data_IF_651436446979
#
_entry.id   IF_651436446979
#
_cell.length_a   1.000
_cell.length_b   1.000
_cell.length_c   1.000
_cell.angle_alpha   90.00
_cell.angle_beta   90.00
_cell.angle_gamma   90.00
#
_symmetry.space_group_name_H-M   'P 1'
#
loop_
_entity.id
_entity.type
_entity.pdbx_description
1 polymer ?
#
# COMPACT_ATOMS: atom_id res chain seq x y z
N UNK A 1 -1.48 -4.76 -26.91
CA UNK A 1 0.17 -3.74 -26.07
C UNK A 1 0.84 -4.85 -25.37
N UNK A 2 2.04 -4.11 -25.09
CA UNK A 2 2.85 -4.61 -24.26
C UNK A 2 3.71 -3.42 -23.68
N UNK A 3 3.86 -3.23 -22.13
CA UNK A 3 4.42 -1.86 -21.81
C UNK A 3 5.85 -2.17 -20.94
N UNK A 4 6.29 -0.93 -20.88
CA UNK A 4 7.79 -1.36 -20.39
C UNK A 4 7.25 -1.71 -18.63
N UNK A 5 8.29 -2.22 -18.16
CA UNK A 5 8.24 -2.52 -16.94
C UNK A 5 7.53 -3.59 -15.83
N UNK A 6 6.37 -3.88 -17.34
CA UNK A 6 5.60 -5.37 -17.37
C UNK A 6 6.39 -6.49 -17.15
N UNK A 7 6.03 -7.43 -16.10
CA UNK A 7 6.29 -8.68 -16.29
C UNK A 7 5.43 -9.50 -17.07
N UNK A 8 6.06 -10.53 -17.86
CA UNK A 8 5.41 -11.52 -18.49
C UNK A 8 5.34 -12.92 -17.53
N UNK A 9 3.97 -13.03 -17.14
CA UNK A 9 3.65 -14.02 -15.91
C UNK A 9 3.54 -15.17 -16.51
N UNK A 10 3.08 -15.68 -18.07
CA UNK A 10 3.12 -17.04 -18.92
C UNK A 10 3.25 -16.91 -19.96
N UNK A 11 3.01 -17.83 -20.68
CA UNK A 11 2.95 -18.14 -22.35
C UNK A 11 4.24 -17.49 -22.95
N UNK A 12 3.88 -17.53 -25.03
CA UNK A 12 5.31 -16.69 -25.13
C UNK A 12 4.40 -16.26 -26.63
N UNK A 13 5.10 -15.17 -26.80
CA UNK A 13 4.87 -13.53 -27.92
C UNK A 13 5.30 -13.22 -28.49
N UNK A 14 5.37 -13.05 -29.85
CA UNK A 14 5.94 -11.64 -30.47
C UNK A 14 5.45 -10.48 -30.61
N UNK A 15 6.01 -9.18 -30.18
CA UNK A 15 5.38 -8.11 -30.74
C UNK A 15 6.48 -7.01 -31.14
N UNK A 16 5.98 -6.43 -31.86
CA UNK A 16 6.78 -4.87 -32.57
C UNK A 16 6.89 -3.68 -31.30
N UNK A 17 8.12 -3.38 -31.53
CA UNK A 17 8.49 -2.28 -30.82
C UNK A 17 7.92 -1.17 -31.41
N UNK A 18 6.94 -0.43 -30.42
CA UNK A 18 5.69 0.70 -30.93
C UNK A 18 6.44 2.24 -30.24
N UNK A 19 7.39 1.91 -29.59
CA UNK A 19 7.59 3.18 -28.19
C UNK A 19 8.95 2.89 -27.53
N UNK A 20 10.13 3.65 -27.52
CA UNK A 20 11.12 3.54 -26.60
C UNK A 20 11.90 4.77 -26.02
N UNK A 21 12.78 4.58 -24.49
CA UNK A 21 13.02 5.88 -23.47
C UNK A 21 11.55 6.79 -22.76
N UNK A 22 11.78 7.71 -23.23
CA UNK A 22 10.88 8.93 -22.91
C UNK A 22 9.77 8.60 -23.49
N UNK A 23 9.45 8.33 -24.71
CA UNK A 23 8.33 8.17 -25.09
C UNK A 23 7.29 7.02 -25.13
N UNK A 24 7.80 5.99 -24.00
CA UNK A 24 6.78 4.65 -23.66
C UNK A 24 5.99 5.48 -22.10
N UNK A 25 4.53 4.89 -22.17
CA UNK A 25 4.03 4.98 -21.05
C UNK A 25 4.81 5.64 -19.83
N UNK A 26 5.44 4.44 -19.84
CA UNK A 26 6.12 5.09 -18.34
C UNK A 26 7.52 5.96 -18.21
N UNK A 27 7.84 5.84 -19.45
CA UNK A 27 9.04 6.84 -19.42
C UNK A 27 8.20 8.49 -19.65
N UNK A 28 6.95 8.68 -20.09
CA UNK A 28 6.30 9.72 -19.98
C UNK A 28 5.77 10.06 -18.53
N UNK A 29 4.94 9.08 -17.64
CA UNK A 29 4.91 8.94 -16.32
C UNK A 29 6.58 9.47 -15.25
N UNK A 30 7.79 9.23 -15.36
CA UNK A 30 8.53 9.72 -15.10
C UNK A 30 9.16 10.89 -15.28
N UNK A 31 8.49 11.26 -16.76
CA UNK A 31 8.98 12.80 -17.32
C UNK A 31 8.15 13.72 -16.44
N UNK A 32 7.12 13.60 -16.12
CA UNK A 32 5.86 14.13 -15.37
C UNK A 32 6.48 14.36 -13.89
N UNK A 33 6.96 13.16 -13.01
CA UNK A 33 7.46 13.23 -11.97
C UNK A 33 8.09 14.19 -11.84
N UNK A 34 9.43 14.31 -12.91
CA UNK A 34 10.79 14.98 -13.01
C UNK A 34 10.59 16.76 -13.33
N UNK A 35 9.32 16.83 -13.84
CA UNK A 35 8.95 17.96 -14.05
C UNK A 35 7.86 18.89 -13.06
N UNK A 36 7.42 18.09 -12.36
CA UNK A 36 6.78 18.38 -10.77
C UNK A 36 7.74 19.44 -10.24
N UNK A 37 7.24 20.94 -10.27
CA UNK A 37 7.91 21.89 -9.67
C UNK A 37 7.69 21.35 -8.01
N UNK A 38 8.63 22.25 -6.93
CA UNK A 38 8.33 22.24 -5.82
C UNK A 38 7.87 23.28 -5.65
N UNK A 39 6.26 23.42 -5.13
CA UNK A 39 6.68 24.88 -4.36
C UNK A 39 6.18 25.26 -2.63
N UNK A 40 6.43 26.59 -3.33
CA UNK A 40 7.11 26.73 -1.87
C UNK A 40 5.87 26.56 -0.50
N UNK A 41 6.11 26.48 0.72
CA UNK A 41 5.06 25.72 1.93
C UNK A 41 4.27 27.15 2.04
N UNK A 42 3.10 26.56 2.90
CA UNK A 42 2.10 27.70 3.91
C UNK A 42 3.11 29.10 4.61
N UNK A 43 3.75 28.32 5.55
CA UNK A 43 4.70 28.72 6.38
C UNK A 43 6.20 29.48 5.00
N UNK A 44 6.94 29.34 4.51
CA UNK A 44 7.39 29.75 3.66
C UNK A 44 7.06 31.05 3.28
N UNK A 45 5.82 30.68 2.46
CA UNK A 45 5.04 31.67 1.91
C UNK A 45 4.85 32.73 3.04
N UNK A 46 3.78 32.55 4.64
CA UNK A 46 4.04 33.48 5.72
C UNK A 46 5.08 34.23 5.50
N UNK A 47 6.52 33.46 5.52
CA UNK A 47 7.44 34.18 5.94
C UNK A 47 7.93 35.17 4.71
N UNK A 48 7.93 34.99 4.16
CA UNK A 48 8.24 35.66 3.14
C UNK A 48 6.96 36.99 2.73
N UNK A 49 6.21 36.62 2.95
CA UNK A 49 5.03 37.97 3.36
C UNK A 49 5.75 39.05 4.71
N UNK A 50 5.55 38.08 5.42
CA UNK A 50 6.24 39.34 6.79
C UNK A 50 7.64 39.58 6.50
N UNK A 51 8.76 39.39 5.79
CA UNK A 51 10.07 40.07 5.72
C UNK A 51 9.75 41.34 4.96
N UNK A 52 8.87 40.52 4.04
CA UNK A 52 8.91 41.99 3.17
C UNK A 52 7.88 43.44 3.60
N UNK A 53 6.75 43.15 5.00
CA UNK A 53 6.23 44.09 5.72
C UNK A 53 7.34 44.93 6.30
N UNK A 54 8.37 43.64 6.92
CA UNK A 54 9.26 43.94 7.94
C UNK A 54 10.46 45.20 7.30
N UNK A 55 10.86 44.50 6.24
CA UNK A 55 11.88 45.25 5.29
C UNK A 55 11.61 46.74 4.68
N UNK A 56 9.67 46.60 4.49
CA UNK A 56 9.20 47.93 4.16
C UNK A 56 9.47 49.13 5.37
N UNK A 57 8.65 48.53 6.67
CA UNK A 57 8.98 49.37 7.39
C UNK A 57 10.30 49.65 8.09
N UNK A 58 11.22 48.84 8.23
CA UNK A 58 12.23 49.39 8.36
C UNK A 58 13.30 50.29 6.85
N UNK A 59 13.15 50.22 6.13
CA UNK A 59 13.44 51.03 4.79
C UNK A 59 12.43 52.27 5.19
N UNK A 60 11.48 52.26 5.32
CA UNK A 60 10.90 53.57 5.98
C UNK A 60 11.36 54.30 6.88
N UNK A 61 11.49 54.10 7.49
CA UNK A 61 12.00 54.41 8.84
C UNK A 61 13.61 54.91 8.95
N UNK A 62 14.55 53.82 8.00
CA UNK A 62 15.56 54.90 7.31
C UNK A 62 15.87 55.62 6.84
N UNK A 63 14.56 56.13 6.11
CA UNK A 63 14.24 57.26 4.90
C UNK A 63 14.27 58.18 6.12
N UNK A 64 13.26 58.41 6.82
CA UNK A 64 12.65 59.54 7.70
C UNK A 64 13.94 59.85 8.43
N UNK A 65 15.20 58.76 9.02
CA UNK A 65 15.95 59.31 10.24
C UNK A 65 16.86 59.85 9.08
N UNK A 66 17.36 59.15 8.02
CA UNK A 66 18.34 60.34 6.93
C UNK A 66 17.65 61.51 6.63
N UNK A 67 16.55 61.62 5.89
CA UNK A 67 16.12 62.77 5.30
C UNK A 67 16.09 64.09 6.45
N UNK A 68 15.29 63.56 7.90
CA UNK A 68 14.97 64.28 9.10
C UNK A 68 15.90 64.81 10.05
N UNK A 69 17.46 64.11 9.33
CA UNK A 69 18.83 64.64 9.85
C UNK A 69 19.65 65.78 8.79
N UNK A 70 19.11 65.36 7.74
CA UNK A 70 19.83 65.88 6.41
C UNK A 70 18.92 67.91 6.33
N UNK A 71 17.63 67.52 6.98
CA UNK A 71 16.46 68.89 7.46
C UNK A 71 17.27 69.15 8.66
N UNK A 72 17.66 69.08 9.69
CA UNK A 72 18.49 69.49 10.97
C UNK A 72 20.00 69.55 10.85
N UNK A 73 20.51 69.74 9.37
CA UNK A 73 21.86 70.00 8.95
C UNK A 73 22.66 69.70 9.84
N UNK A 74 22.56 67.91 9.98
CA UNK A 74 23.89 67.08 9.99
C UNK A 74 24.49 66.85 8.78
N UNK A 75 25.71 66.29 9.15
CA UNK A 75 26.51 65.50 8.16
C UNK A 75 26.07 64.14 7.05
N UNK A 76 25.96 64.35 6.22
CA UNK A 76 25.54 63.14 5.09
C UNK A 76 26.50 62.23 5.96
N UNK A 77 27.36 61.98 5.40
CA UNK A 77 28.15 60.91 6.22
C UNK A 77 27.58 60.26 7.13
N UNK A 78 27.21 61.50 8.59
CA UNK A 78 27.32 60.65 10.29
C UNK A 78 25.72 60.07 9.86
N UNK A 79 24.59 61.12 9.18
CA UNK A 79 23.28 60.63 8.69
C UNK A 79 23.20 59.23 8.00
N UNK A 80 24.08 59.00 6.68
CA UNK A 80 23.85 58.09 6.10
C UNK A 80 24.25 56.67 6.99
N UNK A 81 25.66 56.61 8.11
CA UNK A 81 26.05 55.57 8.63
C UNK A 81 25.15 55.43 9.62
N UNK A 82 24.32 56.52 10.58
CA UNK A 82 23.46 55.79 11.28
C UNK A 82 22.03 55.51 10.97
N UNK A 83 21.60 55.47 9.32
CA UNK A 83 20.78 55.10 9.18
C UNK A 83 20.80 53.51 8.81
N UNK A 84 21.76 53.54 7.88
CA UNK A 84 22.40 52.28 7.88
C UNK A 84 22.56 50.94 9.06
N UNK A 85 23.30 51.68 10.17
CA UNK A 85 23.41 50.81 11.65
C UNK A 85 21.59 50.68 11.93
N UNK A 86 20.90 51.68 12.09
CA UNK A 86 19.38 51.44 12.47
C UNK A 86 19.29 49.63 11.23
N UNK A 87 19.02 50.33 10.15
CA UNK A 87 18.48 49.25 9.00
C UNK A 87 19.24 47.70 9.77
N UNK A 88 20.92 47.26 9.89
CA UNK A 88 21.22 46.47 10.39
C UNK A 88 20.89 45.56 11.45
N UNK A 89 20.83 46.90 12.88
CA UNK A 89 20.28 46.17 13.85
C UNK A 89 18.85 45.96 14.07
N UNK A 90 17.84 46.41 13.22
CA UNK A 90 16.25 46.06 12.88
C UNK A 90 16.15 44.73 12.09
N UNK A 91 17.24 44.20 11.27
CA UNK A 91 17.15 42.73 10.08
C UNK A 91 17.05 41.31 11.50
N UNK A 92 15.87 41.01 10.99
CA UNK A 92 15.64 40.26 12.07
C UNK A 92 16.33 38.57 11.99
N UNK A 93 17.90 38.27 11.69
CA UNK A 93 18.67 37.50 11.54
C UNK A 93 18.54 35.76 12.10
N UNK A 94 17.52 36.51 13.34
CA UNK A 94 17.28 34.99 14.25
C UNK A 94 16.36 34.08 13.62
N UNK A 95 15.03 35.07 12.79
CA UNK A 95 14.13 33.93 12.53
C UNK A 95 14.29 32.97 11.47
N UNK A 96 15.30 32.58 10.58
CA UNK A 96 15.13 31.86 9.53
C UNK A 96 16.20 30.35 10.54
N UNK A 97 17.13 30.85 11.63
CA UNK A 97 17.79 29.77 12.21
C UNK A 97 16.67 29.18 13.30
N UNK A 98 15.98 30.04 13.88
CA UNK A 98 14.90 29.33 15.19
C UNK A 98 13.90 29.01 14.39
N UNK A 99 13.72 29.04 12.89
CA UNK A 99 12.81 28.07 12.21
C UNK A 99 13.44 27.15 12.24
N UNK A 100 14.49 26.83 11.59
CA UNK A 100 15.31 25.55 11.09
C UNK A 100 15.64 24.71 12.44
N UNK A 101 16.11 25.09 13.27
CA UNK A 101 16.00 24.20 14.79
C UNK A 101 14.49 23.69 15.29
N UNK A 102 13.35 24.39 15.17
CA UNK A 102 11.99 24.38 15.40
C UNK A 102 11.60 22.78 14.41
N UNK A 103 12.16 22.80 12.86
CA UNK A 103 11.44 22.02 11.38
C UNK A 103 12.26 20.88 12.65
N UNK A 104 13.71 20.57 12.49
CA UNK A 104 14.55 19.65 12.67
C UNK A 104 13.81 18.72 14.19
N UNK A 105 13.66 19.52 15.22
CA UNK A 105 13.19 18.88 16.33
C UNK A 105 11.54 18.37 15.64
N UNK A 106 11.05 18.91 15.22
CA UNK A 106 9.42 18.38 14.29
C UNK A 106 10.30 17.62 13.89
N UNK A 107 11.30 17.25 13.02
CA UNK A 107 11.55 16.16 12.40
C UNK A 107 11.79 15.02 13.19
N UNK A 108 12.99 15.08 14.32
CA UNK A 108 13.28 14.14 15.25
C UNK A 108 12.19 13.48 16.08
N UNK A 109 10.85 14.19 16.31
CA UNK A 109 10.07 13.67 17.19
C UNK A 109 9.09 12.50 15.91
N UNK A 110 9.34 13.05 14.38
CA UNK A 110 8.02 12.12 13.71
C UNK A 110 9.23 11.06 13.43
N UNK A 111 10.27 10.81 13.47
CA UNK A 111 11.58 9.86 13.31
C UNK A 111 11.26 8.85 14.43
N UNK A 112 11.21 9.50 15.85
CA UNK A 112 11.10 9.00 16.92
C UNK A 112 9.57 7.39 16.59
N UNK A 113 8.70 8.12 15.90
CA UNK A 113 7.24 7.62 15.68
C UNK A 113 7.47 6.78 14.03
N UNK A 114 9.02 5.97 13.72
CA UNK A 114 8.82 5.37 12.55
C UNK A 114 8.50 6.33 11.38
N UNK A 115 8.67 7.71 11.15
CA UNK A 115 8.23 8.55 9.91
C UNK A 115 9.43 8.92 9.85
N UNK A 116 10.00 8.72 8.15
CA UNK A 116 10.83 9.63 7.79
C UNK A 116 10.79 10.50 7.40
N UNK A 117 11.45 11.90 7.51
CA UNK A 117 11.17 13.14 7.08
C UNK A 117 12.93 13.59 5.83
N UNK A 118 12.74 13.36 4.69
CA UNK A 118 13.86 13.29 4.13
C UNK A 118 13.86 15.10 3.66
N UNK A 119 13.17 16.15 3.80
CA UNK A 119 12.90 17.14 3.78
C UNK A 119 12.38 18.57 4.71
N UNK A 120 13.03 19.69 5.49
CA UNK A 120 12.20 19.91 6.56
C UNK A 120 11.23 20.74 6.43
N UNK A 121 11.13 20.99 5.01
CA UNK A 121 9.85 21.57 5.06
C UNK A 121 8.30 20.31 4.57
N UNK A 122 9.07 19.48 4.74
CA UNK A 122 7.66 18.60 4.70
C UNK A 122 6.86 17.98 6.03
N UNK A 123 7.90 18.26 6.86
CA UNK A 123 7.72 18.40 8.22
C UNK A 123 6.05 19.18 8.92
N UNK A 124 6.63 20.43 8.04
CA UNK A 124 5.63 22.02 8.06
C UNK A 124 4.00 21.24 6.98
N UNK A 125 4.48 20.48 6.00
CA UNK A 125 3.53 20.34 4.86
C UNK A 125 2.52 19.39 5.48
N UNK A 126 2.83 18.62 6.18
CA UNK A 126 1.93 17.67 6.85
C UNK A 126 1.17 17.64 8.26
N UNK A 127 1.85 18.99 8.50
CA UNK A 127 1.06 20.06 9.52
C UNK A 127 -0.02 20.96 8.74
N UNK A 128 -0.01 20.98 8.20
CA UNK A 128 -1.30 22.44 6.83
C UNK A 128 -1.96 21.72 6.32
N UNK A 129 -1.76 20.22 5.86
CA UNK A 129 -2.05 19.05 4.91
C UNK A 129 -3.71 19.00 5.20
N UNK A 130 -4.75 19.96 4.56
CA UNK A 130 -6.24 19.65 4.68
C UNK A 130 -6.62 18.61 3.66
N UNK A 131 -6.02 18.20 2.74
CA UNK A 131 -6.33 16.84 1.93
C UNK A 131 -5.53 16.05 2.24
N UNK A 132 -5.93 14.24 2.15
CA UNK A 132 -5.05 13.34 2.32
C UNK A 132 -5.16 12.27 0.91
N UNK A 133 -4.75 12.66 -0.35
CA UNK A 133 -4.76 11.88 -1.10
C UNK A 133 -3.86 10.10 -0.97
N UNK A 134 -4.94 9.55 -0.48
CA UNK A 134 -4.05 7.95 -0.44
C UNK A 134 -4.05 6.79 -2.20
N UNK A 135 -2.90 6.08 -1.94
CA UNK A 135 -3.05 5.26 -3.01
C UNK A 135 -3.91 3.81 -2.32
N UNK A 136 -4.53 3.26 -2.62
CA UNK A 136 -5.44 1.67 -2.23
C UNK A 136 -4.02 0.67 -1.96
N UNK A 137 -3.33 0.39 -2.94
CA UNK A 137 -2.94 -1.01 -3.03
C UNK A 137 -0.98 -0.72 -2.42
N UNK A 138 -0.59 -1.49 -1.37
CA UNK A 138 0.66 -1.25 -1.14
C UNK A 138 0.24 0.32 0.24
N UNK A 139 -0.46 0.74 0.38
CA UNK A 139 -0.63 2.00 0.56
C UNK A 139 -1.85 1.41 1.85
N UNK A 140 -2.88 1.43 1.77
CA UNK A 140 -4.45 1.11 2.50
C UNK A 140 -4.47 -0.12 2.81
N UNK A 141 -4.08 -0.96 1.74
CA UNK A 141 -3.93 -2.22 1.84
C UNK A 141 -2.50 -2.83 2.06
N UNK A 142 -2.34 -3.86 2.53
CA UNK A 142 -1.14 -5.01 2.86
C UNK A 142 -0.34 -5.33 1.71
N UNK A 143 -1.23 -5.31 0.21
CA UNK A 143 -1.04 -6.07 -0.90
C UNK A 143 -1.02 -7.55 -0.66
N UNK A 144 -1.95 -8.05 0.23
CA UNK A 144 -1.66 -9.54 0.58
C UNK A 144 -3.60 -10.01 0.21
N UNK A 145 -3.83 -11.16 -0.92
CA UNK A 145 -5.04 -11.67 -0.78
C UNK A 145 -5.15 -12.39 0.24
N UNK A 146 -5.96 -11.94 1.11
CA UNK A 146 -6.42 -13.01 2.08
C UNK A 146 -8.06 -13.38 1.63
N UNK A 147 -8.69 -14.58 1.88
CA UNK A 147 -9.77 -15.15 2.11
C UNK A 147 -10.74 -14.23 2.95
N UNK A 148 -11.71 -13.52 2.85
CA UNK A 148 -12.47 -12.63 3.59
C UNK A 148 -13.68 -13.32 3.66
N UNK A 149 -14.36 -14.57 3.59
CA UNK A 149 -15.50 -15.08 4.10
C UNK A 149 -15.67 -16.52 3.79
N UNK A 150 -15.73 -17.49 4.12
CA UNK A 150 -16.33 -18.93 4.05
C UNK A 150 -18.28 -19.13 4.17
N UNK A 151 -18.73 -19.58 2.72
CA UNK A 151 -20.00 -19.59 2.88
C UNK A 151 -20.35 -21.00 2.51
N UNK A 152 -21.38 -21.73 3.40
CA UNK A 152 -21.86 -23.20 3.01
C UNK A 152 -23.67 -22.72 3.06
N UNK A 153 -24.36 -23.58 2.99
CA UNK A 153 -25.90 -23.80 3.45
C UNK A 153 -25.90 -23.26 4.53
N UNK A 154 -25.19 -24.18 5.57
CA UNK A 154 -25.65 -24.47 6.81
C UNK A 154 -25.09 -23.35 7.87
N UNK A 155 -23.80 -22.28 7.52
CA UNK A 155 -22.92 -21.55 7.97
C UNK A 155 -22.50 -20.32 6.79
N UNK A 156 -22.16 -19.11 7.86
CA UNK A 156 -21.52 -17.89 7.03
C UNK A 156 -20.65 -17.93 7.99
N UNK A 157 -19.39 -17.33 7.84
CA UNK A 157 -17.98 -17.17 8.50
C UNK A 157 -17.29 -16.25 7.92
N UNK A 158 -16.91 -15.41 8.20
CA UNK A 158 -16.78 -14.03 7.88
C UNK A 158 -14.84 -14.00 8.63
N UNK A 159 -14.00 -13.82 7.54
CA UNK A 159 -12.42 -14.22 8.18
C UNK A 159 -11.74 -13.01 8.63
N UNK A 160 -12.49 -12.09 8.22
CA UNK A 160 -12.13 -10.32 8.49
C UNK A 160 -11.37 -10.00 9.82
N UNK A 161 -11.66 -10.74 10.89
CA UNK A 161 -10.78 -10.54 12.46
C UNK A 161 -9.52 -11.35 12.53
N UNK A 162 -8.45 -11.02 13.37
CA UNK A 162 -7.68 -11.72 14.16
C UNK A 162 -8.07 -12.69 14.74
N UNK A 163 -8.86 -13.14 14.78
CA UNK A 163 -9.43 -14.38 15.45
C UNK A 163 -10.19 -15.58 14.46
N UNK A 164 -9.38 -15.47 13.75
CA UNK A 164 -10.81 -16.66 12.33
C UNK A 164 -10.21 -18.10 12.63
N UNK A 165 -8.99 -18.37 13.04
CA UNK A 165 -8.63 -19.40 13.88
C UNK A 165 -9.91 -20.50 15.05
N UNK A 166 -9.80 -19.29 15.72
CA UNK A 166 -10.89 -19.12 17.03
C UNK A 166 -12.43 -19.75 16.84
N UNK A 167 -12.60 -18.65 15.51
CA UNK A 167 -13.95 -18.81 15.24
C UNK A 167 -13.94 -19.86 14.79
N UNK A 168 -13.40 -20.45 13.67
CA UNK A 168 -13.58 -21.57 12.90
C UNK A 168 -13.36 -22.68 13.91
N UNK A 169 -12.42 -22.97 14.67
CA UNK A 169 -12.86 -24.38 15.47
C UNK A 169 -13.72 -24.10 16.70
N UNK A 170 -14.33 -23.18 16.93
CA UNK A 170 -15.54 -22.78 17.67
C UNK A 170 -17.34 -23.61 16.56
N UNK A 171 -17.31 -22.56 15.42
CA UNK A 171 -18.30 -22.51 14.62
C UNK A 171 -18.56 -23.38 13.69
N UNK A 172 -16.86 -24.01 13.24
CA UNK A 172 -17.09 -24.41 11.80
C UNK A 172 -17.57 -25.85 12.15
N UNK A 173 -18.42 -26.07 11.27
CA UNK A 173 -19.59 -27.30 10.67
C UNK A 173 -18.96 -27.84 9.99
N UNK A 174 -19.11 -29.54 9.64
CA UNK A 174 -18.59 -30.41 8.68
C UNK A 174 -18.54 -29.99 7.38
N UNK A 175 -19.14 -28.95 6.85
CA UNK A 175 -19.03 -28.84 5.52
C UNK A 175 -18.03 -27.43 5.26
N UNK A 176 -17.96 -26.47 6.26
CA UNK A 176 -17.31 -25.06 6.46
C UNK A 176 -15.65 -25.79 6.27
N UNK A 177 -15.46 -27.00 6.68
CA UNK A 177 -14.16 -28.03 6.82
C UNK A 177 -13.78 -28.91 5.74
N UNK A 178 -14.74 -29.50 4.97
CA UNK A 178 -14.72 -29.72 3.53
C UNK A 178 -14.52 -28.71 2.50
N UNK A 179 -15.37 -27.74 2.85
CA UNK A 179 -15.06 -26.67 1.64
C UNK A 179 -13.52 -25.27 1.91
N UNK A 180 -13.12 -25.53 3.34
CA UNK A 180 -11.40 -24.89 3.03
C UNK A 180 -10.54 -26.16 2.86
N UNK A 181 -10.74 -27.64 3.05
CA UNK A 181 -10.07 -29.09 2.68
C UNK A 181 -10.28 -28.93 1.25
N UNK A 182 -11.29 -28.90 0.68
CA UNK A 182 -10.94 -28.38 -1.52
C UNK A 182 -10.37 -27.14 -1.45
N UNK A 183 -10.64 -25.98 -1.22
CA UNK A 183 -9.86 -25.04 -1.25
C UNK A 183 -8.22 -24.99 -1.26
N UNK A 184 -7.97 -25.87 -0.17
CA UNK A 184 -6.58 -26.42 -0.18
C UNK A 184 -5.67 -27.06 -1.35
N UNK A 185 -6.51 -28.76 -1.67
CA UNK A 185 -6.32 -29.42 -1.95
C UNK A 185 -6.35 -29.37 -3.53
N UNK A 186 -7.40 -29.21 -3.84
CA UNK A 186 -7.73 -28.46 -5.08
C UNK A 186 -7.35 -27.16 -5.87
N UNK A 187 -6.11 -26.92 -5.55
CA UNK A 187 -5.10 -25.07 -6.01
C UNK A 187 -3.87 -25.98 -6.37
N UNK A 188 -3.33 -25.13 -6.86
CA UNK A 188 -1.78 -24.93 -8.42
C UNK A 188 -0.51 -24.22 -7.26
N UNK A 189 -0.95 -23.99 -6.00
CA UNK A 189 0.25 -23.26 -5.59
C UNK A 189 0.70 -24.26 -4.31
N UNK A 190 1.95 -24.12 -4.32
CA UNK A 190 2.89 -24.97 -3.41
C UNK A 190 3.91 -24.36 -2.44
N UNK A 191 4.01 -24.90 -1.47
CA UNK A 191 5.06 -24.30 -0.32
C UNK A 191 6.05 -24.78 -0.67
N UNK A 192 7.21 -24.07 -1.13
CA UNK A 192 8.51 -23.92 -1.61
C UNK A 192 9.54 -25.02 -0.40
N UNK A 193 9.42 -24.30 0.92
CA UNK A 193 9.43 -25.60 2.45
C UNK A 193 8.60 -26.15 3.34
N UNK A 194 8.61 -27.34 2.89
CA UNK A 194 6.79 -28.20 3.48
C UNK A 194 7.64 -28.79 4.16
N UNK A 195 9.05 -28.46 4.71
CA UNK A 195 9.08 -29.49 6.10
C UNK A 195 9.20 -28.54 7.28
N UNK A 196 9.27 -26.80 6.98
CA UNK A 196 9.34 -25.82 8.22
C UNK A 196 7.98 -26.23 8.43
N UNK A 197 8.13 -25.58 9.70
CA UNK A 197 6.02 -25.65 10.53
C UNK A 197 5.44 -23.95 10.35
N UNK A 198 4.71 -24.27 9.57
CA UNK A 198 3.79 -22.85 9.88
C UNK A 198 3.86 -22.23 10.64
N UNK A 199 4.00 -20.15 10.72
CA UNK A 199 4.33 -19.34 9.93
C UNK A 199 5.03 -19.36 8.81
N UNK A 200 6.30 -19.61 8.91
CA UNK A 200 7.09 -19.73 8.10
C UNK A 200 7.52 -20.12 6.93
N UNK A 201 6.15 -20.61 5.88
CA UNK A 201 6.16 -21.10 4.74
C UNK A 201 6.23 -20.12 3.64
N UNK A 202 6.61 -20.43 2.61
CA UNK A 202 7.10 -19.39 1.41
C UNK A 202 6.04 -20.19 0.39
N UNK A 203 5.53 -19.58 0.38
CA UNK A 203 4.32 -20.09 -0.86
C UNK A 203 4.25 -19.18 -2.25
N UNK A 204 4.36 -20.43 -2.93
CA UNK A 204 4.04 -19.66 -4.64
C UNK A 204 3.22 -19.97 -5.42
N UNK A 205 2.88 -19.49 -6.08
CA UNK A 205 1.80 -19.65 -7.12
C UNK A 205 1.01 -18.57 -7.43
N UNK A 206 -0.47 -18.46 -8.02
CA UNK A 206 -1.20 -17.01 -7.93
C UNK A 206 -1.37 -16.69 -6.79
N UNK A 207 -1.83 -15.66 -6.78
CA UNK A 207 -2.48 -14.71 -5.49
C UNK A 207 -3.57 -14.72 -4.84
N UNK A 208 -4.90 -15.49 -5.41
CA UNK A 208 -5.49 -16.23 -5.09
C UNK A 208 -5.35 -17.99 -4.77
N UNK A 209 -4.54 -18.64 -5.02
CA UNK A 209 -4.12 -19.77 -4.67
C UNK A 209 -3.34 -19.65 -3.30
N UNK A 210 -2.24 -18.68 -3.33
CA UNK A 210 -1.60 -18.86 -2.33
C UNK A 210 -2.61 -18.28 -0.89
N UNK A 211 -3.54 -17.34 -1.41
CA UNK A 211 -4.55 -16.96 0.16
C UNK A 211 -6.10 -18.01 0.58
N UNK A 212 -5.78 -19.20 -0.52
CA UNK A 212 -6.15 -20.43 -0.71
C UNK A 212 -5.67 -21.00 0.62
N UNK A 213 -4.56 -21.25 0.25
CA UNK A 213 -3.54 -22.46 1.24
C UNK A 213 -3.39 -22.04 2.58
N UNK A 214 -2.93 -20.69 2.49
CA UNK A 214 -2.80 -19.83 3.57
C UNK A 214 -3.80 -19.89 4.47
N UNK A 215 -5.24 -19.62 4.08
CA UNK A 215 -6.47 -20.39 4.69
C UNK A 215 -6.56 -21.11 5.34
N UNK A 216 -6.10 -22.62 4.83
CA UNK A 216 -6.15 -23.78 5.21
C UNK A 216 -5.37 -23.92 6.70
N UNK A 217 -3.93 -23.33 6.01
CA UNK A 217 -2.74 -23.46 7.08
C UNK A 217 -3.44 -22.99 8.34
N UNK A 218 -3.67 -21.55 8.27
CA UNK A 218 -4.31 -20.46 9.57
C UNK A 218 -5.55 -21.60 10.10
N UNK A 219 -6.12 -22.04 9.51
CA UNK A 219 -7.11 -23.24 10.45
C UNK A 219 -7.12 -24.63 10.99
N UNK A 220 -5.79 -24.93 10.56
CA UNK A 220 -4.86 -26.18 11.51
C UNK A 220 -4.97 -27.09 9.85
N UNK A 221 -6.10 -26.81 8.79
CA UNK A 221 -5.70 -27.65 7.46
C UNK A 221 -4.15 -27.33 6.82
N UNK A 222 -3.17 -28.18 7.12
CA UNK A 222 -2.09 -28.14 6.25
C UNK A 222 -1.70 -29.08 5.45
N UNK A 223 -1.69 -28.31 4.30
CA UNK A 223 -1.38 -29.13 2.77
C UNK A 223 -0.50 -30.08 2.73
N UNK A 224 0.55 -30.27 2.84
CA UNK A 224 1.84 -31.51 3.47
C UNK A 224 0.84 -32.81 4.05
N UNK A 225 0.72 -32.23 5.02
CA UNK A 225 -0.44 -33.03 6.22
C UNK A 225 -1.53 -34.11 5.30
N UNK A 226 -2.43 -32.93 4.24
CA UNK A 226 -3.74 -33.23 3.68
C UNK A 226 -3.05 -34.14 2.29
N UNK A 227 -2.06 -33.98 1.85
CA UNK A 227 -1.59 -34.37 0.46
C UNK A 227 -1.88 -35.61 0.68
N UNK A 228 -0.67 -36.22 1.77
CA UNK A 228 -0.20 -37.45 2.34
C UNK A 228 -1.36 -38.05 2.67
N UNK A 229 -2.82 -37.53 3.36
CA UNK A 229 -3.84 -37.87 3.97
C UNK A 229 -4.50 -38.34 2.79
N UNK A 230 -4.79 -37.57 1.50
CA UNK A 230 -5.46 -37.72 0.30
C UNK A 230 -4.37 -37.46 -0.51
N UNK A 231 -3.54 -38.71 -0.97
CA UNK A 231 -2.99 -38.74 -1.94
C UNK A 231 -4.12 -38.29 -3.46
N UNK A 232 -3.00 -37.40 -4.18
CA UNK A 232 -3.52 -37.05 -5.83
C UNK A 232 -3.30 -38.33 -6.63
N UNK A 233 -4.24 -38.34 -7.41
CA UNK A 233 -4.06 -39.45 -8.61
C UNK A 233 -4.27 -38.75 -9.90
N UNK A 234 -4.84 -37.89 -10.10
CA UNK A 234 -4.92 -36.80 -11.21
C UNK A 234 -4.91 -35.28 -10.78
N UNK A 235 -5.01 -35.05 -11.87
CA UNK A 235 -5.84 -33.51 -12.08
C UNK A 235 -5.86 -32.77 -13.33
N UNK A 236 -6.68 -32.03 -13.37
CA UNK A 236 -7.45 -31.04 -14.50
C UNK A 236 -6.66 -29.38 -14.29
N UNK A 237 -5.78 -28.64 -14.88
CA UNK A 237 -5.26 -27.58 -14.24
C UNK A 237 -5.83 -26.90 -14.76
N UNK A 238 -6.17 -25.51 -14.16
CA UNK A 238 -6.50 -24.21 -14.45
C UNK A 238 -6.55 -23.87 -15.76
N UNK A 239 -7.87 -23.79 -16.31
CA UNK A 239 -7.92 -23.42 -17.61
C UNK A 239 -9.09 -21.88 -17.71
N UNK A 240 -8.67 -20.75 -18.48
CA UNK A 240 -9.38 -19.65 -18.56
C UNK A 240 -10.45 -19.85 -19.01
N UNK A 241 -10.85 -20.94 -19.93
CA UNK A 241 -11.85 -21.40 -21.03
C UNK A 241 -12.48 -21.96 -20.41
N UNK A 242 -12.67 -23.31 -19.51
CA UNK A 242 -13.09 -23.89 -18.28
C UNK A 242 -13.88 -23.14 -16.88
N UNK A 243 -12.70 -22.39 -17.07
CA UNK A 243 -12.79 -21.24 -15.29
C UNK A 243 -12.99 -22.43 -14.18
N UNK A 244 -12.54 -23.34 -14.11
CA UNK A 244 -12.36 -24.46 -13.16
C UNK A 244 -10.97 -25.04 -13.34
N UNK A 245 -10.61 -25.37 -11.91
CA UNK A 245 -9.41 -26.77 -11.39
C UNK A 245 -10.08 -27.60 -11.18
N UNK A 246 -9.67 -29.01 -11.51
CA UNK A 246 -10.09 -30.23 -10.84
C UNK A 246 -9.59 -31.21 -10.64
N UNK A 247 -8.98 -31.53 -9.18
CA UNK A 247 -8.26 -32.88 -8.57
C UNK A 247 -8.65 -33.64 -7.82
N UNK A 248 -8.26 -35.35 -8.39
CA UNK A 248 -8.87 -36.28 -8.08
C UNK A 248 -8.20 -37.15 -6.85
N UNK A 249 -8.58 -37.55 -5.84
CA UNK A 249 -7.90 -37.83 -4.48
C UNK A 249 -8.32 -39.02 -4.20
N UNK A 250 -7.44 -40.12 -3.67
CA UNK A 250 -7.94 -41.03 -2.61
C UNK A 250 -8.33 -40.83 -1.37
N UNK A 251 -9.57 -41.15 -0.60
CA UNK A 251 -10.06 -40.97 0.12
C UNK A 251 -10.51 -42.27 0.40
N UNK A 252 -10.30 -42.90 1.58
CA UNK A 252 -9.98 -44.29 1.92
C UNK A 252 -10.20 -45.18 1.27
N UNK A 253 -11.27 -45.88 0.61
CA UNK A 253 -11.41 -46.84 -0.79
C UNK A 253 -12.45 -46.46 -1.47
N UNK A 254 -12.54 -45.04 -1.62
CA UNK A 254 -13.51 -44.44 -2.95
C UNK A 254 -12.14 -43.26 -3.72
N UNK A 255 -12.30 -42.95 -4.80
CA UNK A 255 -11.54 -41.86 -5.39
C UNK A 255 -12.66 -40.64 -5.62
N UNK A 256 -12.57 -39.53 -5.06
CA UNK A 256 -13.55 -38.03 -5.01
C UNK A 256 -12.38 -37.13 -5.73
N UNK A 257 -13.29 -36.71 -6.53
CA UNK A 257 -13.06 -35.02 -7.78
C UNK A 257 -13.68 -34.18 -6.60
N UNK A 258 -12.67 -33.01 -6.39
CA UNK A 258 -12.59 -31.82 -6.05
C UNK A 258 -12.45 -31.01 -6.81
N UNK A 259 -13.41 -29.94 -6.79
CA UNK A 259 -13.21 -29.26 -8.17
C UNK A 259 -13.82 -27.49 -7.80
N UNK A 260 -12.71 -26.91 -7.79
CA UNK A 260 -12.45 -25.46 -7.79
C UNK A 260 -12.95 -24.29 -8.93
N UNK A 261 -13.67 -23.36 -8.65
CA UNK A 261 -13.68 -22.35 -10.04
C UNK A 261 -14.68 -21.19 -9.81
N UNK A 262 -15.00 -20.78 -11.06
CA UNK A 262 -15.87 -19.76 -11.03
C UNK A 262 -17.69 -20.11 -10.73
N UNK A 263 -18.12 -19.52 -9.39
CA UNK A 263 -19.50 -20.10 -9.01
C UNK A 263 -20.57 -20.64 -10.66
N UNK A 264 -20.31 -19.90 -11.34
CA UNK A 264 -21.65 -20.20 -11.95
C UNK A 264 -21.48 -21.32 -13.16
N UNK A 265 -19.71 -21.70 -13.42
CA UNK A 265 -19.38 -22.50 -13.70
C UNK A 265 -19.88 -24.20 -13.29
N UNK A 266 -19.49 -24.01 -11.44
CA UNK A 266 -19.57 -25.01 -10.33
C UNK A 266 -21.05 -25.27 -10.22
N UNK A 267 -22.10 -23.87 -10.60
CA UNK A 267 -23.63 -24.62 -10.06
C UNK A 267 -23.94 -25.52 -11.60
N UNK A 268 -23.03 -24.59 -12.66
CA UNK A 268 -23.80 -25.09 -14.28
C UNK A 268 -23.53 -26.98 -14.02
N UNK A 269 -22.46 -27.31 -13.58
CA UNK A 269 -22.40 -28.87 -13.60
C UNK A 269 -22.92 -29.51 -12.37
N UNK A 270 -23.08 -28.91 -11.32
CA UNK A 270 -23.63 -30.03 -9.80
C UNK A 270 -24.92 -29.96 -10.47
N UNK A 271 -25.54 -31.34 -10.58
CA UNK A 271 -26.78 -32.06 -10.22
C UNK A 271 -27.55 -31.80 -8.93
N UNK A 272 -26.34 -31.91 -7.29
CA UNK A 272 -27.16 -31.67 -6.38
C UNK A 272 -26.22 -31.29 -5.46
N UNK A 273 -26.79 -30.46 -4.42
CA UNK A 273 -26.17 -29.55 -3.42
C UNK A 273 -26.95 -30.35 -2.02
N UNK A 274 -25.69 -30.16 -1.26
CA UNK A 274 -25.85 -30.69 0.60
C UNK A 274 -26.90 -29.69 1.35
N UNK A 275 -27.85 -29.34 1.34
CA UNK A 275 -28.69 -28.96 1.96
C UNK A 275 -28.36 -29.00 3.76
N UNK A 276 -29.16 -28.15 4.43
CA UNK A 276 -29.47 -28.15 6.17
C UNK A 276 -30.12 -29.30 5.90
N UNK A 277 -29.60 -30.40 7.21
CA UNK A 277 -30.04 -31.38 7.13
C UNK A 277 -32.00 -32.07 7.15
N UNK A 278 -32.46 -32.01 6.46
CA UNK A 278 -33.23 -33.00 5.72
C UNK A 278 -34.46 -33.28 4.64
N UNK A 279 -33.35 -32.78 3.47
CA UNK A 279 -33.62 -33.31 1.80
C UNK A 279 -32.64 -33.23 1.11
N UNK A 280 -32.26 -34.75 0.59
CA UNK A 280 -31.35 -34.87 -0.08
C UNK A 280 -32.23 -34.44 -1.42
N UNK A 281 -32.18 -33.84 -2.25
CA UNK A 281 -32.72 -33.46 -3.94
C UNK A 281 -31.78 -33.49 -4.75
#
# INVERSE_FOLDING_TARGET
MVYMECVVEDGKGKAVVTAIGQNTEMGKVAMMVKEAREEKTPLQKKLAHFSKIVGALIALICIFIFLGGILRERAFLEMFTTSVAVAVAAIPEGLPVAMTVILALGMERILKRKGLVRKLVAAETLGSTSIVATDKTLTLTEGKMEVSETITFKSEIAVNEKKWQEIFKKKADPDQILLITIATLCNEAFIENPQDLYPVWIIRGRLTDRALVLAGAKVGLKKPELEKKYPRIDEIPFNPINKFIANLHKIENRNVLYVSGAPEKILAISSRFKLKENRRS
#
